data_IF_304555882705
#
_entry.id   IF_304555882705
#
_cell.length_a   1.000
_cell.length_b   1.000
_cell.length_c   1.000
_cell.angle_alpha   90.00
_cell.angle_beta   90.00
_cell.angle_gamma   90.00
#
_symmetry.space_group_name_H-M   'P 1'
#
loop_
_entity.id
_entity.type
_entity.pdbx_description
1 polymer ?
#
# COMPACT_ATOMS: atom_id res chain seq x y z
N UNK A 1 14.29 8.61 -22.58
CA UNK A 1 13.36 7.22 -22.70
C UNK A 1 12.03 7.79 -22.47
N UNK A 2 10.85 7.72 -22.66
CA UNK A 2 9.59 7.84 -21.64
C UNK A 2 9.52 6.73 -21.21
N UNK A 3 9.52 6.49 -20.01
CA UNK A 3 8.83 5.78 -18.39
C UNK A 3 8.14 4.79 -18.93
N UNK A 4 7.78 3.87 -18.83
CA UNK A 4 6.55 3.15 -19.33
C UNK A 4 6.27 2.53 -17.84
N UNK A 5 5.13 2.81 -17.28
CA UNK A 5 5.16 2.51 -15.76
C UNK A 5 4.55 0.68 -15.73
N UNK A 6 5.15 -0.03 -15.18
CA UNK A 6 5.39 -1.56 -14.73
C UNK A 6 3.69 -1.63 -14.98
N UNK A 7 2.82 -1.24 -13.91
CA UNK A 7 1.32 -1.34 -13.42
C UNK A 7 0.97 -0.10 -13.60
N UNK A 8 0.02 0.00 -13.76
CA UNK A 8 -1.62 1.32 -13.36
C UNK A 8 -2.49 0.94 -11.89
N UNK A 9 -2.72 1.95 -11.41
CA UNK A 9 -3.04 1.79 -10.09
C UNK A 9 -4.64 2.67 -10.60
N UNK A 10 -5.19 1.52 -10.80
CA UNK A 10 -6.61 1.95 -10.83
C UNK A 10 -7.82 2.60 -9.79
N UNK A 11 -7.62 1.54 -8.67
CA UNK A 11 -8.51 2.36 -7.74
C UNK A 11 -7.68 1.57 -6.47
N UNK A 12 -7.82 2.25 -5.27
CA UNK A 12 -7.56 1.43 -4.05
C UNK A 12 -8.87 1.73 -3.32
N UNK A 13 -8.79 0.86 -2.15
CA UNK A 13 -10.07 1.78 -0.45
C UNK A 13 -9.35 0.61 0.33
N UNK A 14 -9.71 0.82 1.27
CA UNK A 14 -9.31 0.33 2.39
C UNK A 14 -10.20 1.03 3.53
N UNK A 15 -10.44 -0.42 4.88
CA UNK A 15 -11.62 -0.17 5.32
C UNK A 15 -11.14 -0.94 7.22
N UNK A 16 -10.97 0.13 8.00
CA UNK A 16 -10.78 -0.62 9.01
C UNK A 16 -12.36 -0.13 9.87
N UNK A 17 -12.86 -1.59 10.45
CA UNK A 17 -13.56 -2.09 11.31
C UNK A 17 -13.30 -2.07 12.75
N UNK A 18 -14.28 -1.54 13.46
CA UNK A 18 -13.87 -1.99 15.09
C UNK A 18 -15.39 -2.41 15.08
N UNK A 19 -14.88 -3.90 15.62
CA UNK A 19 -16.53 -4.53 16.40
C UNK A 19 -17.08 -4.11 17.34
N UNK A 20 -18.13 -4.30 18.17
CA UNK A 20 -18.51 -4.67 19.29
C UNK A 20 -17.80 -5.57 20.06
N UNK A 21 -17.45 -6.42 19.64
CA UNK A 21 -16.58 -7.26 20.28
C UNK A 21 -14.99 -6.82 21.15
N UNK A 22 -14.63 -5.45 20.57
CA UNK A 22 -13.89 -5.12 20.15
C UNK A 22 -12.28 -5.86 19.42
N UNK A 23 -12.91 -6.14 18.34
CA UNK A 23 -11.50 -6.79 17.27
C UNK A 23 -11.69 -5.92 16.39
N UNK A 24 -10.30 -5.31 15.86
CA UNK A 24 -10.26 -4.25 14.50
C UNK A 24 -10.26 -5.28 13.46
N UNK A 25 -10.91 -5.46 12.40
CA UNK A 25 -10.49 -5.87 11.37
C UNK A 25 -10.31 -4.93 10.17
N UNK A 26 -9.06 -5.37 9.45
CA UNK A 26 -8.45 -4.33 8.00
C UNK A 26 -8.97 -5.03 7.22
N UNK A 27 -9.10 -4.23 6.28
CA UNK A 27 -9.16 -4.94 4.95
C UNK A 27 -9.04 -3.48 3.60
N UNK A 28 -8.35 -4.14 2.75
CA UNK A 28 -7.89 -3.24 1.49
C UNK A 28 -8.47 -4.03 0.31
N UNK A 29 -8.42 -3.47 -0.44
CA UNK A 29 -9.05 -3.84 -2.20
C UNK A 29 -8.20 -2.97 -2.85
N UNK A 30 -7.48 -3.63 -3.92
CA UNK A 30 -6.85 -3.09 -4.79
C UNK A 30 -7.15 -3.30 -6.33
N UNK A 31 -7.42 -2.78 -7.22
CA UNK A 31 -7.19 -2.56 -8.25
C UNK A 31 -6.39 -1.78 -9.23
N UNK A 32 -5.85 -2.90 -10.29
CA UNK A 32 -4.54 -2.59 -11.12
C UNK A 32 -4.36 -2.80 -12.08
N UNK A 33 -4.11 -2.25 -13.44
CA UNK A 33 -3.34 -3.10 -14.93
C UNK A 33 -2.09 -3.39 -15.16
N UNK A 34 -2.07 -4.57 -15.67
CA UNK A 34 -0.43 -4.80 -15.62
C UNK A 34 -1.11 -5.31 -17.13
N UNK A 35 -0.07 -4.52 -17.99
CA UNK A 35 -0.32 -4.77 -19.64
C UNK A 35 -2.27 -4.58 -19.90
N UNK A 36 -2.97 -5.58 -20.61
CA UNK A 36 -3.79 -5.40 -20.87
C UNK A 36 -4.40 -6.11 -20.18
N UNK A 37 -4.14 -6.76 -18.54
CA UNK A 37 -4.97 -7.48 -17.82
C UNK A 37 -5.60 -6.54 -16.61
N UNK A 38 -6.49 -7.00 -16.09
CA UNK A 38 -7.23 -5.97 -14.35
C UNK A 38 -7.12 -6.70 -13.99
N UNK A 39 -6.53 -6.80 -12.36
CA UNK A 39 -6.30 -7.32 -11.32
C UNK A 39 -7.20 -6.99 -10.31
N UNK A 40 -8.43 -7.01 -9.40
CA UNK A 40 -9.01 -7.08 -8.75
C UNK A 40 -8.77 -7.45 -7.19
N UNK A 41 -7.98 -7.35 -6.12
CA UNK A 41 -7.71 -8.32 -5.16
C UNK A 41 -8.11 -7.72 -3.76
N UNK A 42 -8.42 -8.28 -2.90
CA UNK A 42 -9.03 -8.23 -1.07
C UNK A 42 -7.79 -8.36 -0.43
N UNK A 43 -6.91 -7.48 0.56
CA UNK A 43 -6.02 -8.24 1.02
C UNK A 43 -6.46 -7.83 2.87
N UNK A 44 -6.23 -8.70 3.95
CA UNK A 44 -6.73 -8.53 5.44
C UNK A 44 -5.32 -8.11 5.67
N UNK A 45 -5.47 -7.28 7.18
CA UNK A 45 -4.11 -7.49 7.69
C UNK A 45 -4.47 -6.59 9.10
N UNK A 46 -3.42 -6.08 9.74
CA UNK A 46 -3.43 -5.89 11.41
C UNK A 46 -3.68 -4.06 11.18
N UNK A 47 -3.92 -3.69 10.50
CA UNK A 47 -4.09 -1.93 9.99
C UNK A 47 -4.09 -1.46 8.49
N UNK A 48 -4.70 -0.68 8.01
CA UNK A 48 -4.65 -0.74 6.85
C UNK A 48 -3.83 -0.44 5.61
N UNK A 49 -2.00 0.11 6.15
CA UNK A 49 -1.10 -0.44 5.27
C UNK A 49 -0.90 -1.94 4.94
N UNK A 50 -0.82 -2.72 6.28
CA UNK A 50 -0.20 -3.58 6.33
C UNK A 50 -1.50 -4.37 5.35
N UNK A 51 -2.98 -4.11 5.06
CA UNK A 51 -3.73 -4.56 4.09
C UNK A 51 -3.57 -4.03 2.81
N UNK A 52 -3.58 -3.09 2.73
CA UNK A 52 -2.63 -2.39 1.26
C UNK A 52 -1.70 -2.96 0.64
N UNK A 53 -0.80 -3.58 1.70
CA UNK A 53 0.64 -4.01 1.12
C UNK A 53 -0.18 -5.34 0.77
N UNK A 54 -0.72 -6.22 1.55
CA UNK A 54 -0.91 -7.53 0.79
C UNK A 54 -1.95 -7.68 0.12
N UNK A 55 -3.13 -6.88 -0.13
CA UNK A 55 -3.63 -6.46 -1.29
C UNK A 55 -2.84 -6.67 -2.62
N UNK A 56 -2.08 -5.61 -2.80
CA UNK A 56 -1.36 -4.80 -3.73
C UNK A 56 0.14 -6.42 -4.34
N UNK A 57 0.87 -6.96 -3.34
CA UNK A 57 1.66 -8.29 -3.41
C UNK A 57 0.82 -9.11 -4.12
N UNK A 58 -0.43 -9.62 -3.53
CA UNK A 58 -1.19 -10.45 -3.90
C UNK A 58 -1.72 -10.26 -5.73
N UNK A 59 -1.61 -8.81 -6.08
CA UNK A 59 -2.46 -8.33 -7.36
C UNK A 59 -1.29 -8.59 -8.27
N UNK A 60 0.06 -8.15 -7.97
CA UNK A 60 1.13 -8.18 -8.55
C UNK A 60 2.09 -9.96 -8.81
N UNK A 61 1.78 -11.04 -7.80
CA UNK A 61 2.70 -12.26 -7.46
C UNK A 61 2.13 -12.82 -9.16
N UNK A 62 0.95 -12.95 -9.90
CA UNK A 62 0.56 -13.45 -10.87
C UNK A 62 1.75 -12.52 -11.91
N UNK A 63 2.19 -11.59 -12.28
CA UNK A 63 2.71 -11.04 -13.22
C UNK A 63 4.32 -11.05 -12.95
N UNK A 64 4.43 -10.89 -11.83
CA UNK A 64 5.66 -10.46 -10.93
C UNK A 64 6.58 -11.86 -9.90
N UNK A 65 6.34 -12.95 -10.14
CA UNK A 65 6.71 -13.85 -9.21
C UNK A 65 7.37 -13.83 -8.46
N UNK A 66 8.85 -12.62 -8.26
CA UNK A 66 9.53 -12.21 -7.69
C UNK A 66 9.42 -11.37 -6.31
N UNK A 67 8.09 -10.75 -6.53
CA UNK A 67 7.67 -10.38 -5.35
C UNK A 67 6.85 -11.04 -4.14
N UNK A 68 7.00 -12.00 -4.21
CA UNK A 68 6.57 -13.15 -3.37
C UNK A 68 7.95 -13.44 -2.03
N UNK A 69 9.12 -12.96 -2.63
CA UNK A 69 10.37 -12.86 -1.70
C UNK A 69 10.60 -11.34 -0.81
N UNK A 70 9.21 -10.68 -1.38
CA UNK A 70 9.11 -8.75 -0.90
C UNK A 70 8.34 -8.85 0.43
N UNK A 71 8.81 -7.73 1.34
CA UNK A 71 8.16 -7.84 2.37
C UNK A 71 8.46 -6.30 2.79
N UNK A 72 6.98 -5.39 3.26
CA UNK A 72 7.65 -4.23 3.99
C UNK A 72 7.77 -4.71 5.43
N UNK A 73 8.83 -3.38 5.47
CA UNK A 73 9.94 -3.82 6.64
C UNK A 73 9.84 -2.16 7.59
N UNK A 74 9.69 -1.29 6.58
CA UNK A 74 9.57 -0.38 7.47
C UNK A 74 8.36 0.85 7.25
N UNK A 75 7.39 1.37 7.94
CA UNK A 75 6.05 1.83 7.31
C UNK A 75 6.33 3.53 8.34
N UNK A 76 6.33 4.28 8.01
CA UNK A 76 6.85 5.44 8.73
C UNK A 76 5.97 6.20 8.43
N UNK A 77 5.01 7.29 9.31
CA UNK A 77 4.19 8.26 8.99
C UNK A 77 5.05 9.37 9.59
N UNK A 78 5.17 10.90 9.11
CA UNK A 78 5.98 11.61 9.60
C UNK A 78 4.66 13.06 9.10
N UNK A 79 3.87 13.71 9.95
CA UNK A 79 3.22 14.95 10.06
C UNK A 79 3.89 16.05 9.84
N UNK A 80 4.03 16.49 8.31
CA UNK A 80 5.21 17.56 7.82
C UNK A 80 4.88 18.88 8.43
N UNK A 81 2.98 19.20 8.49
CA UNK A 81 2.52 20.48 8.87
C UNK A 81 1.57 20.13 9.76
N UNK A 82 2.09 20.52 11.28
CA UNK A 82 1.09 19.79 12.01
C UNK A 82 0.26 20.80 12.71
N UNK A 83 0.47 22.55 12.25
CA UNK A 83 -0.22 23.70 12.53
C UNK A 83 -1.43 23.99 11.29
N UNK A 84 -1.54 23.18 10.79
CA UNK A 84 -2.88 23.03 9.55
C UNK A 84 -4.24 22.17 10.44
N UNK A 85 -4.00 21.53 11.33
CA UNK A 85 -5.05 20.66 12.09
C UNK A 85 -5.48 19.77 11.01
N UNK A 86 -7.00 19.13 10.50
CA UNK A 86 -7.20 18.11 9.69
C UNK A 86 -6.43 18.29 8.43
N UNK A 87 -5.84 19.48 7.80
CA UNK A 87 -5.20 19.45 6.07
C UNK A 87 -3.75 19.20 6.15
N UNK A 88 -2.89 18.93 7.87
CA UNK A 88 -1.92 18.44 7.72
C UNK A 88 -1.14 17.41 6.51
N UNK A 89 -0.15 18.01 5.67
CA UNK A 89 0.58 16.66 4.81
C UNK A 89 1.12 16.28 5.21
N UNK A 90 0.97 14.84 5.31
CA UNK A 90 1.71 13.77 5.51
C UNK A 90 2.52 12.71 4.90
N UNK A 91 3.75 12.63 5.00
CA UNK A 91 4.90 12.35 4.37
C UNK A 91 5.06 10.84 4.95
N UNK A 92 4.63 10.01 4.06
CA UNK A 92 4.53 8.29 4.18
C UNK A 92 5.87 7.55 3.43
N UNK A 93 6.56 7.33 4.55
CA UNK A 93 7.76 6.37 3.87
C UNK A 93 7.60 4.97 4.05
N UNK A 94 7.61 4.37 2.88
CA UNK A 94 7.53 3.05 3.11
C UNK A 94 8.59 2.05 2.27
N UNK A 95 9.18 1.20 3.28
CA UNK A 95 10.57 0.76 2.71
C UNK A 95 10.02 -0.75 3.01
N UNK A 96 10.62 -1.27 1.77
CA UNK A 96 10.20 -3.21 0.97
C UNK A 96 11.74 -3.85 1.14
N UNK A 97 11.58 -5.21 1.42
CA UNK A 97 12.76 -5.64 1.14
C UNK A 97 12.69 -7.03 0.55
N UNK A 98 13.79 -7.32 -0.17
CA UNK A 98 13.47 -8.57 -0.70
C UNK A 98 15.25 -9.18 -0.70
N UNK A 99 15.20 -11.00 -1.07
CA UNK A 99 16.66 -11.82 -0.09
C UNK A 99 17.86 -10.65 -0.91
N UNK A 100 17.60 -10.11 -1.46
CA UNK A 100 18.72 -9.21 -1.95
C UNK A 100 19.22 -7.46 -1.75
N UNK A 101 18.26 -6.89 -1.36
CA UNK A 101 18.14 -5.46 -1.45
C UNK A 101 16.83 -4.77 -0.59
N UNK A 102 17.00 -3.41 -0.18
CA UNK A 102 15.99 -3.29 0.70
C UNK A 102 16.40 -1.41 -0.46
N UNK A 103 14.67 -0.97 -0.67
CA UNK A 103 14.34 -0.35 -1.31
C UNK A 103 13.42 0.69 -0.56
N UNK A 104 13.01 1.88 -1.06
CA UNK A 104 11.81 2.68 -0.31
C UNK A 104 11.13 3.63 -1.54
N UNK A 105 9.96 3.56 -1.21
CA UNK A 105 9.31 4.83 -2.18
C UNK A 105 8.75 5.83 -1.20
N UNK A 106 9.11 6.90 -0.94
CA UNK A 106 8.53 8.00 -0.60
C UNK A 106 6.95 8.61 -1.19
N UNK A 107 6.26 8.63 -0.70
CA UNK A 107 4.75 9.55 -1.22
C UNK A 107 4.59 10.32 -0.40
N UNK A 108 4.18 11.59 -0.69
CA UNK A 108 3.46 12.41 0.04
C UNK A 108 2.14 12.67 -0.34
N UNK A 109 1.38 12.84 0.90
CA UNK A 109 0.08 12.72 0.54
C UNK A 109 -0.70 13.57 1.57
N UNK A 110 -2.23 14.20 1.21
CA UNK A 110 -2.39 15.13 2.18
C UNK A 110 -3.22 13.97 2.73
N UNK A 111 -3.65 12.42 2.62
CA UNK A 111 -3.63 11.60 3.52
C UNK A 111 -2.75 10.79 4.34
N UNK A 112 -3.66 10.25 5.36
CA UNK A 112 -2.42 9.33 5.88
C UNK A 112 -2.34 8.16 5.20
N UNK A 113 -3.28 8.01 4.43
CA UNK A 113 -3.35 6.47 3.64
C UNK A 113 -3.34 6.80 2.00
#
# INVERSE_FOLDING_TARGET
>A
GTYKPFFELIKYNTTVEKRASGDMVTEATVKLKVGDKIEHVVGEGDGPVNALDGALRKSLENFYPSIKGMHLIDYKVRVVNAKAGTAARVRVIIQSRDKDSIWGTVGCSENII
#
